data_IF_348103078568
#
_entry.id   IF_348103078568
#
_cell.length_a   1.000
_cell.length_b   1.000
_cell.length_c   1.000
_cell.angle_alpha   90.00
_cell.angle_beta   90.00
_cell.angle_gamma   90.00
#
_symmetry.space_group_name_H-M   'P 1'
#
loop_
_entity.id
_entity.type
_entity.pdbx_description
1 polymer ?
#
# COMPACT_ATOMS: atom_id res chain seq x y z
N UNK A 1 1.04 -6.61 40.65
CA UNK A 1 0.09 -7.36 39.55
C UNK A 1 0.54 -8.67 40.05
N UNK A 2 -0.40 -9.68 39.49
CA UNK A 2 -0.60 -10.88 40.89
C UNK A 2 0.78 -11.97 40.36
N UNK A 3 1.53 -12.33 41.20
CA UNK A 3 2.36 -13.23 40.93
C UNK A 3 1.89 -14.73 40.01
N UNK A 4 0.87 -15.15 40.42
CA UNK A 4 0.54 -16.06 39.16
C UNK A 4 0.41 -15.69 38.43
N UNK A 5 0.22 -14.32 37.73
CA UNK A 5 0.56 -13.67 36.06
C UNK A 5 1.51 -13.60 35.49
N UNK A 6 2.73 -13.31 36.55
CA UNK A 6 4.13 -13.57 36.46
C UNK A 6 5.13 -14.79 36.26
N UNK A 7 4.05 -16.03 37.31
CA UNK A 7 4.75 -16.84 36.46
C UNK A 7 3.92 -17.93 35.47
N UNK A 8 2.65 -17.16 34.93
CA UNK A 8 2.40 -17.43 33.71
C UNK A 8 3.01 -16.61 32.55
N UNK A 9 3.49 -15.37 32.75
CA UNK A 9 5.05 -14.97 31.83
C UNK A 9 6.06 -15.95 31.85
N UNK A 10 6.45 -16.31 32.46
CA UNK A 10 8.12 -17.02 32.54
C UNK A 10 7.90 -17.94 32.06
N UNK A 11 6.61 -18.88 31.90
CA UNK A 11 6.35 -19.96 31.61
C UNK A 11 5.78 -20.21 29.69
N UNK A 12 5.20 -19.35 29.75
CA UNK A 12 4.77 -19.55 28.48
C UNK A 12 5.42 -19.07 27.17
N UNK A 13 5.71 -19.89 26.18
CA UNK A 13 6.42 -19.55 25.23
C UNK A 13 6.22 -18.65 24.06
N UNK A 14 4.52 -18.91 23.66
CA UNK A 14 3.94 -18.14 22.96
C UNK A 14 2.55 -17.40 23.38
N UNK A 15 2.16 -15.99 22.95
CA UNK A 15 0.99 -15.80 23.45
C UNK A 15 -0.44 -16.60 23.20
N UNK A 16 -0.19 -17.32 22.64
CA UNK A 16 -1.50 -18.37 22.48
C UNK A 16 -1.32 -19.20 24.00
N UNK A 17 -0.22 -19.52 24.12
CA UNK A 17 -0.40 -20.05 25.81
C UNK A 17 0.01 -19.84 26.99
N UNK A 18 0.48 -18.06 26.97
CA UNK A 18 0.29 -16.82 27.77
C UNK A 18 -1.56 -16.71 28.06
N UNK A 19 -2.24 -16.38 26.56
CA UNK A 19 -3.31 -16.22 26.78
C UNK A 19 -4.71 -17.34 27.45
N UNK A 20 -3.92 -18.11 27.35
CA UNK A 20 -4.45 -19.61 27.79
C UNK A 20 -4.39 -20.03 28.98
N UNK A 21 -3.41 -18.95 29.78
CA UNK A 21 -3.14 -19.44 31.29
C UNK A 21 -3.75 -17.94 31.65
N UNK A 22 -4.35 -16.85 31.28
CA UNK A 22 -4.69 -16.07 31.88
C UNK A 22 -6.60 -16.11 32.12
N UNK A 23 -6.93 -16.63 30.58
CA UNK A 23 -8.15 -17.37 30.42
C UNK A 23 -8.59 -18.65 31.52
N UNK A 24 -7.67 -19.42 31.69
CA UNK A 24 -7.85 -20.43 32.96
C UNK A 24 -7.91 -19.38 34.54
N UNK A 25 -7.09 -19.13 34.74
CA UNK A 25 -6.68 -18.28 35.61
C UNK A 25 -8.92 -17.74 36.02
N UNK A 26 -9.09 -16.65 34.70
CA UNK A 26 -10.19 -15.94 34.70
C UNK A 26 -11.40 -17.33 34.56
N UNK A 27 -11.45 -18.24 34.51
CA UNK A 27 -12.31 -19.21 33.80
C UNK A 27 -13.32 -18.25 33.26
N UNK A 28 -12.71 -17.41 32.21
CA UNK A 28 -13.22 -16.73 31.16
C UNK A 28 -12.71 -16.73 29.87
N UNK A 29 -13.60 -17.01 28.37
CA UNK A 29 -12.70 -16.72 27.11
C UNK A 29 -12.23 -15.33 27.19
N UNK A 30 -11.34 -15.70 26.51
CA UNK A 30 -10.18 -14.09 26.08
C UNK A 30 -9.59 -14.36 24.80
N UNK A 31 -9.74 -13.10 24.15
CA UNK A 31 -9.26 -12.86 22.72
C UNK A 31 -8.37 -11.53 22.46
N UNK A 32 -7.08 -11.42 21.87
CA UNK A 32 -6.58 -10.67 21.64
C UNK A 32 -6.50 -10.32 20.06
N UNK A 33 -7.14 -9.02 19.90
CA UNK A 33 -7.38 -8.47 18.48
C UNK A 33 -5.68 -6.84 18.35
N UNK A 34 -5.64 -7.08 17.19
CA UNK A 34 -4.13 -6.39 16.83
C UNK A 34 -5.24 -4.67 16.36
N UNK A 35 -4.08 -3.85 16.07
CA UNK A 35 -4.68 -1.78 15.43
C UNK A 35 -5.52 -2.52 14.08
N UNK A 36 -5.34 -3.42 13.70
CA UNK A 36 -5.97 -3.73 12.49
C UNK A 36 -7.51 -4.31 12.47
N UNK A 37 -7.57 -5.16 14.05
CA UNK A 37 -8.73 -5.66 13.97
C UNK A 37 -8.43 -7.80 13.95
N UNK A 38 -7.27 -7.78 13.50
CA UNK A 38 -7.03 -9.41 12.82
C UNK A 38 -6.47 -9.93 14.54
N UNK A 39 -7.17 -11.23 14.75
CA UNK A 39 -6.83 -12.31 15.64
C UNK A 39 -5.20 -12.66 16.14
N UNK A 40 -5.18 -11.71 17.22
CA UNK A 40 -3.33 -11.99 17.54
C UNK A 40 -3.40 -13.44 18.43
N UNK A 41 -4.06 -13.60 19.03
CA UNK A 41 -4.67 -14.97 20.10
C UNK A 41 -6.10 -15.18 20.53
N UNK A 42 -6.37 -16.37 20.51
CA UNK A 42 -7.25 -16.72 21.29
C UNK A 42 -7.21 -17.96 22.20
N UNK A 43 -8.10 -17.75 23.57
CA UNK A 43 -8.40 -18.90 24.49
C UNK A 43 -9.16 -19.82 23.99
N UNK A 44 -8.31 -21.61 24.15
CA UNK A 44 -8.83 -22.35 24.10
C UNK A 44 -9.55 -23.00 24.87
N UNK A 45 -11.09 -22.69 24.52
CA UNK A 45 -12.58 -22.86 25.07
C UNK A 45 -12.90 -23.23 24.46
N UNK A 46 -14.60 -24.59 24.44
CA UNK A 46 -15.59 -24.49 24.06
C UNK A 46 -16.51 -23.91 23.29
N UNK A 47 -16.61 -22.77 24.58
CA UNK A 47 -17.62 -21.78 24.88
C UNK A 47 -16.37 -20.61 23.69
N UNK A 48 -15.75 -20.50 23.66
CA UNK A 48 -14.98 -19.48 22.64
C UNK A 48 -15.05 -20.13 21.20
N UNK A 49 -14.88 -21.14 20.77
CA UNK A 49 -14.93 -21.32 19.28
C UNK A 49 -16.52 -21.00 19.02
N UNK A 50 -18.04 -21.03 19.77
CA UNK A 50 -18.59 -21.24 19.51
C UNK A 50 -19.11 -19.55 18.93
N UNK A 51 -18.49 -18.83 19.75
CA UNK A 51 -18.62 -17.56 19.23
C UNK A 51 -18.27 -16.62 18.26
N UNK A 52 -16.44 -17.57 18.15
CA UNK A 52 -15.57 -17.09 17.28
C UNK A 52 -16.07 -17.59 15.83
N UNK A 53 -17.02 -18.60 15.13
CA UNK A 53 -17.17 -19.39 14.28
C UNK A 53 -18.24 -18.29 13.52
N UNK A 54 -18.77 -17.25 14.26
CA UNK A 54 -19.79 -16.47 14.14
C UNK A 54 -19.61 -15.20 14.01
N UNK A 55 -18.60 -14.43 14.13
CA UNK A 55 -17.58 -13.53 14.08
C UNK A 55 -16.45 -13.55 13.14
N UNK A 56 -15.76 -14.53 12.65
CA UNK A 56 -14.27 -15.44 11.86
C UNK A 56 -14.40 -15.30 11.23
N UNK A 57 -13.92 -15.30 9.83
CA UNK A 57 -14.06 -15.82 9.14
C UNK A 57 -12.75 -16.75 8.87
N UNK A 58 -12.90 -18.01 8.95
CA UNK A 58 -11.57 -19.09 8.79
C UNK A 58 -10.64 -19.24 10.11
N UNK A 59 -11.18 -18.67 11.06
CA UNK A 59 -11.25 -18.84 12.70
C UNK A 59 -9.84 -17.73 12.88
N UNK A 60 -9.60 -16.70 11.96
CA UNK A 60 -8.90 -15.62 12.60
C UNK A 60 -9.02 -13.92 12.04
N UNK A 61 -9.97 -14.08 10.64
CA UNK A 61 -10.09 -13.21 10.18
C UNK A 61 -11.49 -12.53 10.31
N UNK A 62 -11.61 -11.33 11.23
CA UNK A 62 -12.66 -10.72 11.37
C UNK A 62 -13.91 -10.81 10.01
N UNK A 63 -14.83 -11.10 9.56
CA UNK A 63 -15.55 -11.16 8.80
C UNK A 63 -15.39 -9.44 8.05
N UNK A 64 -15.90 -9.50 6.85
CA UNK A 64 -16.26 -7.64 5.82
C UNK A 64 -17.06 -7.12 6.60
N UNK A 65 -18.31 -7.60 6.94
CA UNK A 65 -19.43 -7.22 7.57
C UNK A 65 -19.23 -6.68 8.96
N UNK A 66 -18.60 -7.64 9.56
CA UNK A 66 -18.37 -6.87 10.70
C UNK A 66 -17.18 -6.04 11.19
N UNK A 67 -16.38 -5.78 10.12
CA UNK A 67 -15.72 -4.41 10.08
C UNK A 67 -16.32 -3.06 9.52
N UNK A 68 -17.35 -3.57 8.87
CA UNK A 68 -18.76 -2.38 9.03
C UNK A 68 -19.60 -1.48 9.91
N UNK A 69 -19.37 -3.08 10.74
CA UNK A 69 -20.48 -2.72 12.48
C UNK A 69 -19.33 -2.41 13.56
N UNK A 70 -17.91 -2.45 13.62
CA UNK A 70 -17.22 -1.61 13.88
C UNK A 70 -16.54 -0.88 13.62
N UNK A 71 -18.20 0.15 13.90
CA UNK A 71 -18.18 1.57 13.70
C UNK A 71 -17.14 2.76 15.32
N UNK A 72 -16.47 4.14 14.25
CA UNK A 72 -15.99 4.58 15.19
C UNK A 72 -16.84 4.85 16.76
N UNK A 73 -17.90 4.37 16.62
CA UNK A 73 -18.58 4.81 17.76
C UNK A 73 -18.13 3.84 19.19
N UNK A 74 -17.98 2.48 18.33
CA UNK A 74 -17.75 1.09 19.86
C UNK A 74 -16.39 1.39 19.79
N UNK A 75 -15.25 2.03 19.17
CA UNK A 75 -13.99 2.19 19.38
C UNK A 75 -13.60 3.25 20.67
N UNK A 76 -14.63 4.30 20.08
CA UNK A 76 -14.52 5.50 21.27
C UNK A 76 -14.90 5.34 22.59
N UNK A 77 -16.30 3.91 22.97
CA UNK A 77 -16.44 3.80 23.86
C UNK A 77 -15.68 3.15 24.91
N UNK A 78 -14.72 2.27 24.29
CA UNK A 78 -13.56 1.60 24.97
C UNK A 78 -12.57 2.17 25.16
N UNK A 79 -12.42 2.98 26.00
CA UNK A 79 -11.38 3.77 26.88
C UNK A 79 -10.09 3.09 26.79
N UNK A 80 -9.21 3.75 27.39
CA UNK A 80 -8.11 3.16 27.66
C UNK A 80 -7.95 2.44 28.84
N UNK A 81 -8.70 2.81 29.67
CA UNK A 81 -9.21 1.91 30.52
C UNK A 81 -10.16 0.61 30.68
N UNK A 82 -9.64 -0.75 31.27
CA UNK A 82 -10.80 -1.85 31.82
C UNK A 82 -11.98 -1.13 32.08
N UNK A 83 -13.14 -1.58 30.96
CA UNK A 83 -14.61 -1.13 31.54
C UNK A 83 -15.62 -2.25 30.71
N UNK A 84 -16.37 -2.16 31.45
CA UNK A 84 -17.36 -3.70 31.35
C UNK A 84 -18.51 -3.45 30.44
N UNK A 85 -19.06 -3.82 29.43
CA UNK A 85 -19.78 -3.36 28.50
C UNK A 85 -20.83 -4.59 28.06
N UNK A 86 -21.85 -4.58 27.75
CA UNK A 86 -22.50 -5.05 26.83
C UNK A 86 -22.88 -4.90 25.57
N UNK A 87 -22.41 -6.06 25.32
CA UNK A 87 -22.04 -6.04 23.42
C UNK A 87 -23.38 -6.60 23.13
N UNK A 88 -24.31 -6.05 22.50
CA UNK A 88 -25.27 -5.79 21.52
C UNK A 88 -24.92 -6.98 20.75
N UNK A 89 -24.07 -7.45 19.76
CA UNK A 89 -24.05 -8.45 18.99
C UNK A 89 -23.85 -9.97 19.81
N UNK A 90 -23.14 -10.14 20.77
CA UNK A 90 -22.39 -11.11 21.50
C UNK A 90 -23.80 -11.42 22.65
N UNK A 91 -24.74 -10.37 22.53
CA UNK A 91 -25.80 -10.54 24.04
C UNK A 91 -25.02 -10.95 25.23
N UNK A 92 -24.02 -10.17 25.43
CA UNK A 92 -23.63 -10.95 26.41
C UNK A 92 -22.63 -9.67 27.34
N UNK A 93 -22.16 -9.50 28.25
CA UNK A 93 -21.61 -8.73 29.25
C UNK A 93 -19.54 -9.12 28.36
N UNK A 94 -19.16 -7.99 28.19
CA UNK A 94 -17.70 -8.37 27.88
C UNK A 94 -16.71 -7.00 28.77
N UNK A 95 -15.66 -7.76 29.19
CA UNK A 95 -14.43 -6.55 29.77
C UNK A 95 -13.53 -6.62 28.34
N UNK A 96 -13.47 -5.10 27.99
CA UNK A 96 -12.40 -4.86 27.05
C UNK A 96 -11.76 -3.56 27.55
N UNK A 97 -10.49 -4.11 27.08
CA UNK A 97 -9.05 -3.31 27.41
C UNK A 97 -7.79 -2.49 26.69
N UNK A 98 -7.50 -1.52 26.03
CA UNK A 98 -6.44 -1.74 25.01
C UNK A 98 -5.35 -1.75 26.04
N UNK A 99 -3.83 -2.63 24.86
CA UNK A 99 -2.86 -3.08 25.50
C UNK A 99 -2.47 -1.87 24.66
N UNK A 100 -1.17 -1.45 25.84
CA UNK A 100 -0.40 -0.39 25.30
C UNK A 100 0.59 -0.45 25.51
N UNK A 101 1.81 -0.17 24.52
CA UNK A 101 3.22 0.26 24.96
C UNK A 101 3.80 1.92 25.23
N UNK A 102 4.36 2.22 25.66
CA UNK A 102 4.61 3.50 25.77
C UNK A 102 2.81 4.56 25.69
N UNK A 103 2.49 4.35 26.18
CA UNK A 103 0.96 5.02 26.18
C UNK A 103 0.54 5.05 24.69
N UNK A 104 1.12 4.40 23.85
CA UNK A 104 0.13 3.66 22.49
C UNK A 104 -0.15 2.57 22.58
N UNK A 105 -1.91 2.57 21.84
CA UNK A 105 -2.54 1.21 21.61
C UNK A 105 -2.07 0.10 20.39
N UNK A 106 -1.54 -1.62 21.15
CA UNK A 106 -1.09 -1.95 19.74
C UNK A 106 -1.95 -3.16 19.59
N UNK A 107 -2.64 -3.42 21.08
CA UNK A 107 -4.21 -4.28 20.55
C UNK A 107 -4.57 -4.08 21.63
N UNK A 108 -6.01 -4.85 21.81
CA UNK A 108 -7.33 -4.91 22.38
C UNK A 108 -7.40 -6.44 23.14
N UNK A 109 -7.23 -6.45 24.38
CA UNK A 109 -7.29 -7.72 25.26
C UNK A 109 -9.03 -7.50 25.37
N UNK A 110 -9.96 -8.35 24.99
CA UNK A 110 -11.67 -8.59 25.07
C UNK A 110 -11.42 -9.81 25.91
N UNK A 111 -12.38 -10.15 26.98
CA UNK A 111 -12.86 -11.07 27.61
C UNK A 111 -13.96 -10.88 27.92
N UNK A 112 -14.78 -12.23 27.46
CA UNK A 112 -16.09 -12.49 27.67
C UNK A 112 -16.70 -12.86 29.58
N UNK A 113 -18.13 -12.72 29.60
CA UNK A 113 -18.25 -12.73 31.11
C UNK A 113 -19.09 -14.02 30.54
N UNK A 114 -19.42 -15.51 30.50
CA UNK A 114 -19.78 -16.72 30.45
C UNK A 114 -21.21 -16.63 31.70
N UNK A 115 -20.33 -16.31 33.11
CA UNK A 115 -21.26 -16.64 33.69
C UNK A 115 -20.93 -15.16 34.75
N UNK A 116 -21.69 -15.29 35.93
CA UNK A 116 -21.57 -14.12 36.55
C UNK A 116 -20.56 -13.99 37.87
N UNK A 117 -19.71 -14.74 37.34
CA UNK A 117 -18.27 -14.77 38.19
C UNK A 117 -17.72 -13.44 38.33
N UNK A 118 -17.25 -13.12 39.47
CA UNK A 118 -16.33 -12.20 40.02
C UNK A 118 -15.03 -12.31 39.22
N UNK A 119 -14.95 -12.24 37.60
CA UNK A 119 -13.95 -11.21 36.71
C UNK A 119 -13.82 -9.62 37.19
N UNK A 120 -12.98 -9.40 37.72
CA UNK A 120 -12.55 -7.95 38.28
C UNK A 120 -11.67 -7.22 37.14
N UNK A 121 -12.11 -6.15 36.71
CA UNK A 121 -11.90 -5.38 35.78
C UNK A 121 -10.37 -4.61 36.16
N UNK A 122 -9.87 -4.88 37.32
CA UNK A 122 -8.37 -4.96 38.10
C UNK A 122 -7.42 -5.94 37.60
N UNK A 123 -8.02 -7.23 37.26
CA UNK A 123 -7.53 -8.45 36.74
C UNK A 123 -7.39 -8.36 35.26
N UNK A 124 -8.42 -8.15 34.36
CA UNK A 124 -8.12 -8.06 32.95
C UNK A 124 -7.04 -6.67 32.85
N UNK A 125 -7.13 -5.77 33.59
CA UNK A 125 -6.00 -4.57 33.75
C UNK A 125 -4.62 -5.62 33.71
N UNK A 126 -4.08 -6.21 34.48
CA UNK A 126 -3.21 -6.67 34.63
C UNK A 126 -2.40 -8.16 33.75
N UNK A 127 -3.84 -8.35 33.14
CA UNK A 127 -3.25 -8.98 31.63
C UNK A 127 -3.01 -8.32 30.85
N UNK A 128 -3.32 -7.58 30.84
CA UNK A 128 -3.34 -6.38 29.32
C UNK A 128 -1.53 -6.12 29.66
N UNK A 129 -1.42 -5.52 30.91
CA UNK A 129 -0.18 -5.45 31.18
C UNK A 129 0.79 -6.39 30.86
N UNK A 130 0.72 -7.72 31.20
CA UNK A 130 1.73 -9.14 31.05
C UNK A 130 1.76 -8.98 29.54
N UNK A 131 0.50 -8.97 28.75
CA UNK A 131 0.36 -9.39 27.16
C UNK A 131 1.09 -8.17 26.39
N UNK A 132 1.15 -7.15 27.09
CA UNK A 132 1.87 -5.66 27.13
C UNK A 132 4.17 -6.44 26.21
N UNK A 133 4.09 -6.83 27.89
CA UNK A 133 5.94 -7.59 27.64
C UNK A 133 5.73 -8.18 26.72
N UNK A 134 4.52 -9.21 26.64
CA UNK A 134 5.42 -10.79 25.70
C UNK A 134 4.92 -9.95 23.85
N UNK A 135 3.77 -9.11 23.91
CA UNK A 135 3.55 -8.11 22.36
C UNK A 135 4.81 -7.44 21.89
N UNK A 136 5.42 -6.98 22.90
CA UNK A 136 6.69 -6.00 22.82
C UNK A 136 7.73 -6.84 22.31
N UNK A 137 8.03 -7.62 22.79
CA UNK A 137 9.28 -8.84 22.98
C UNK A 137 8.77 -9.14 21.33
N UNK A 138 7.98 -9.74 20.85
CA UNK A 138 7.61 -10.37 19.86
C UNK A 138 7.19 -9.38 18.48
N UNK A 139 6.48 -7.92 18.99
CA UNK A 139 6.84 -7.01 17.92
C UNK A 139 8.52 -6.33 17.60
N UNK A 140 9.35 -6.60 18.82
CA UNK A 140 10.80 -6.25 18.13
C UNK A 140 11.48 -7.41 17.78
N UNK A 141 10.86 -8.36 17.61
CA UNK A 141 11.53 -9.99 17.09
C UNK A 141 11.24 -9.40 15.32
N UNK A 142 9.64 -9.05 15.25
CA UNK A 142 9.68 -9.16 13.60
C UNK A 142 9.48 -7.92 12.82
N UNK A 143 9.88 -6.49 13.52
CA UNK A 143 10.47 -5.88 13.22
C UNK A 143 12.13 -5.56 12.40
N UNK A 144 12.32 -6.52 13.69
CA UNK A 144 14.20 -6.96 13.54
C UNK A 144 14.12 -8.22 13.11
N UNK A 145 12.67 -8.26 11.85
CA UNK A 145 13.15 -9.76 11.10
C UNK A 145 14.18 -9.37 9.64
N UNK A 146 15.18 -10.34 9.43
CA UNK A 146 16.47 -9.83 8.87
C UNK A 146 15.42 -9.79 7.05
N UNK A 147 14.38 -10.08 7.02
CA UNK A 147 13.80 -9.87 5.83
C UNK A 147 13.49 -8.52 5.22
N UNK A 148 12.81 -7.61 6.64
CA UNK A 148 12.30 -6.61 7.14
C UNK A 148 13.55 -4.69 6.81
N UNK A 149 14.31 -5.93 7.18
CA UNK A 149 15.93 -5.05 7.72
C UNK A 149 16.32 -5.11 6.03
N UNK A 150 16.41 -5.94 5.39
CA UNK A 150 17.00 -6.01 4.24
C UNK A 150 16.11 -5.12 3.28
N UNK A 151 14.80 -5.40 3.47
CA UNK A 151 13.93 -4.35 2.14
C UNK A 151 14.05 -3.12 2.96
N UNK A 152 13.93 -2.72 3.75
CA UNK A 152 14.43 -1.07 4.01
C UNK A 152 15.87 -0.53 3.97
N UNK A 153 16.97 -1.70 4.26
CA UNK A 153 17.94 -1.14 3.53
C UNK A 153 18.02 -1.09 2.39
N UNK A 154 17.48 -1.67 1.46
CA UNK A 154 17.47 -1.54 -0.45
C UNK A 154 16.40 -0.35 -0.68
N UNK A 155 15.86 -0.27 -0.01
CA UNK A 155 14.94 1.32 -0.43
C UNK A 155 15.54 2.21 -0.12
N UNK A 156 16.23 2.60 1.09
CA UNK A 156 16.80 3.77 2.01
C UNK A 156 18.24 4.04 1.62
N UNK A 157 18.74 2.98 0.92
CA UNK A 157 20.07 3.63 0.37
C UNK A 157 20.56 3.50 -0.94
N UNK A 158 21.39 4.34 -1.01
CA UNK A 158 22.13 4.24 -3.01
C UNK A 158 23.18 3.30 -3.56
N UNK A 159 23.80 3.35 -2.34
CA UNK A 159 24.85 2.24 -2.35
C UNK A 159 25.07 0.96 -1.91
N UNK A 160 24.13 0.14 -2.27
CA UNK A 160 24.11 -1.15 -1.53
C UNK A 160 25.16 -1.99 -1.22
N UNK A 161 25.99 -2.66 -0.08
CA UNK A 161 26.53 -3.99 0.57
C UNK A 161 26.45 -5.17 -0.27
N UNK A 162 27.02 -5.94 -1.02
CA UNK A 162 26.62 -7.27 -1.14
C UNK A 162 26.54 -8.49 -0.17
N UNK A 163 27.83 -7.90 0.73
CA UNK A 163 27.95 -8.90 1.69
C UNK A 163 26.71 -8.80 2.70
N UNK A 164 26.26 -7.66 3.22
CA UNK A 164 25.34 -7.16 4.11
C UNK A 164 24.29 -7.59 3.50
N UNK A 165 23.67 -7.78 2.18
CA UNK A 165 22.40 -8.53 1.48
C UNK A 165 22.68 -10.12 1.73
N UNK A 166 24.18 -10.41 1.44
CA UNK A 166 24.00 -11.74 1.41
C UNK A 166 23.45 -12.79 2.73
N UNK A 167 24.38 -11.59 3.90
CA UNK A 167 23.77 -12.72 5.21
C UNK A 167 22.43 -12.25 5.82
N UNK A 168 21.62 -10.94 5.50
CA UNK A 168 20.17 -11.06 5.58
C UNK A 168 19.62 -12.03 4.74
N UNK A 169 19.60 -12.10 3.28
CA UNK A 169 19.06 -13.31 2.50
C UNK A 169 19.16 -14.67 3.24
N UNK A 170 20.45 -14.88 3.60
CA UNK A 170 21.02 -16.55 5.03
C UNK A 170 19.88 -16.54 6.28
N UNK A 171 20.10 -14.93 6.53
CA UNK A 171 19.35 -15.38 7.93
C UNK A 171 17.90 -15.45 8.23
N UNK A 172 17.49 -14.75 6.68
CA UNK A 172 16.17 -14.85 6.23
C UNK A 172 15.60 -16.67 6.07
N UNK A 173 16.34 -17.15 5.95
CA UNK A 173 15.53 -18.37 5.00
C UNK A 173 14.70 -18.53 4.08
N UNK A 174 14.77 -17.21 3.25
CA UNK A 174 13.89 -17.07 2.28
C UNK A 174 13.39 -17.53 1.02
N UNK A 175 12.72 -17.98 0.23
CA UNK A 175 12.93 -18.77 -0.68
C UNK A 175 12.29 -17.23 -1.80
N UNK A 176 13.57 -16.90 -2.86
CA UNK A 176 13.72 -16.30 -3.64
C UNK A 176 12.36 -16.28 -4.71
N UNK A 177 12.10 -15.44 -4.91
CA UNK A 177 11.01 -15.27 -6.92
C UNK A 177 11.89 -15.14 -7.68
N UNK A 178 11.53 -15.85 -8.90
CA UNK A 178 12.36 -15.68 -10.16
C UNK A 178 12.29 -13.85 -10.61
N UNK A 179 11.07 -13.47 -10.41
CA UNK A 179 10.44 -12.17 -10.77
C UNK A 179 9.69 -11.26 -9.63
N UNK A 180 10.11 -10.19 -9.57
CA UNK A 180 9.36 -9.18 -8.61
C UNK A 180 8.37 -7.91 -9.24
N UNK A 181 7.68 -7.77 -8.33
CA UNK A 181 6.64 -6.78 -8.29
C UNK A 181 7.17 -5.05 -7.27
N UNK A 182 6.96 -4.07 -7.11
CA UNK A 182 6.79 -3.47 -6.08
C UNK A 182 5.64 -2.89 -6.16
N UNK A 183 4.84 -3.10 -4.98
CA UNK A 183 3.45 -2.20 -4.92
C UNK A 183 3.68 -1.50 -4.02
N UNK A 184 3.05 -0.06 -3.75
CA UNK A 184 2.76 1.16 -2.52
C UNK A 184 1.74 1.25 -2.84
N UNK A 185 0.86 1.07 -1.54
CA UNK A 185 -0.35 1.25 -0.69
C UNK A 185 -0.61 2.20 0.05
N UNK A 186 -1.49 3.11 -0.31
CA UNK A 186 -1.74 4.39 0.11
C UNK A 186 -2.98 4.27 0.66
N UNK A 187 -3.47 4.68 2.17
CA UNK A 187 -4.86 5.03 2.78
C UNK A 187 -5.42 6.70 2.75
N UNK A 188 -6.43 6.43 1.91
CA UNK A 188 -7.13 7.77 1.98
C UNK A 188 -7.65 8.22 3.00
N UNK A 189 -7.78 7.96 4.31
CA UNK A 189 -8.29 8.10 5.66
C UNK A 189 -7.34 9.05 6.09
N UNK A 190 -8.34 9.34 7.30
CA UNK A 190 -7.75 10.53 8.08
C UNK A 190 -6.80 9.97 8.65
N UNK A 191 -5.50 10.38 9.69
CA UNK A 191 -4.53 10.33 10.24
C UNK A 191 -4.88 9.53 11.52
N UNK A 192 -5.95 9.32 12.10
CA UNK A 192 -6.64 8.45 13.04
C UNK A 192 -6.91 7.23 12.57
N UNK A 193 -7.52 7.16 11.51
CA UNK A 193 -8.08 5.45 11.19
C UNK A 193 -6.40 5.23 10.17
N UNK A 194 -5.73 5.96 9.53
CA UNK A 194 -5.07 5.26 8.16
C UNK A 194 -4.14 4.55 8.61
N UNK A 195 -3.40 4.74 10.21
CA UNK A 195 -2.89 3.45 11.08
C UNK A 195 -2.89 2.43 11.08
N UNK A 196 -4.22 2.34 11.48
CA UNK A 196 -5.53 1.00 11.78
C UNK A 196 -5.56 0.20 10.43
N UNK A 197 -6.07 0.97 9.52
CA UNK A 197 -6.36 0.29 7.97
C UNK A 197 -5.06 0.13 7.35
N UNK A 198 -3.91 0.78 7.35
CA UNK A 198 -2.57 0.12 6.94
C UNK A 198 -1.75 -1.11 7.55
N UNK A 199 -2.22 -1.45 9.31
CA UNK A 199 -1.96 -2.28 9.66
C UNK A 199 -2.56 -3.53 9.72
N UNK A 200 -4.06 -3.30 9.21
CA UNK A 200 -5.07 -4.07 9.02
C UNK A 200 -4.57 -5.19 7.34
N UNK A 201 -4.30 -4.08 6.46
CA UNK A 201 -3.90 -4.86 5.27
C UNK A 201 -2.46 -5.21 5.45
N UNK A 202 -1.79 -4.39 6.00
CA UNK A 202 -0.12 -5.48 6.24
C UNK A 202 -0.39 -6.89 7.21
N UNK A 203 -1.81 -7.10 7.47
CA UNK A 203 -2.12 -8.08 8.64
C UNK A 203 -2.54 -9.58 7.69
N UNK A 204 -3.51 -8.90 6.47
CA UNK A 204 -4.28 -9.55 5.55
C UNK A 204 -2.95 -10.11 4.59
N UNK A 205 -2.33 -9.14 4.34
CA UNK A 205 -0.60 -9.68 3.45
C UNK A 205 -0.28 -10.99 3.77
N UNK A 206 0.41 -10.57 5.00
CA UNK A 206 1.24 -11.74 5.52
C UNK A 206 0.68 -13.02 5.82
N UNK A 207 -0.33 -13.07 5.74
CA UNK A 207 -1.74 -14.02 6.06
C UNK A 207 -1.61 -14.45 4.52
N UNK A 208 -1.72 -13.66 3.47
CA UNK A 208 -1.76 -14.41 2.47
C UNK A 208 -1.16 -14.79 1.26
N UNK A 209 0.02 -13.98 1.45
CA UNK A 209 1.25 -13.90 0.97
C UNK A 209 2.41 -14.40 2.10
N UNK A 210 2.75 -15.13 2.42
CA UNK A 210 3.22 -15.74 3.63
C UNK A 210 4.72 -15.57 2.92
N UNK A 211 5.59 -15.72 1.64
CA UNK A 211 6.62 -15.88 0.53
C UNK A 211 6.98 -14.18 0.28
N UNK A 212 6.09 -13.44 0.20
CA UNK A 212 6.41 -12.45 -0.08
C UNK A 212 6.37 -11.25 0.92
N UNK A 213 7.09 -10.20 0.70
CA UNK A 213 7.20 -8.82 1.86
C UNK A 213 6.95 -8.06 1.76
N UNK A 214 6.52 -7.33 2.90
CA UNK A 214 5.79 -5.79 3.05
C UNK A 214 6.09 -5.26 4.20
N UNK A 215 6.56 -3.79 4.36
CA UNK A 215 6.87 -2.92 5.08
C UNK A 215 5.65 -1.71 5.15
N UNK A 216 5.99 -1.14 6.52
CA UNK A 216 5.03 -0.44 7.20
C UNK A 216 6.54 1.19 7.01
N UNK A 217 6.10 2.18 5.87
CA UNK A 217 7.05 3.20 6.11
C UNK A 217 6.23 4.12 5.84
N UNK A 218 6.96 5.10 7.42
CA UNK A 218 6.80 6.06 7.84
C UNK A 218 5.57 6.06 8.67
N UNK A 219 4.68 5.29 8.87
CA UNK A 219 3.35 5.25 9.30
C UNK A 219 2.59 5.94 8.06
N UNK A 220 2.67 5.67 6.79
CA UNK A 220 1.89 6.45 5.92
C UNK A 220 1.48 5.56 4.67
N UNK A 221 2.29 4.40 4.68
CA UNK A 221 2.43 3.49 3.03
C UNK A 221 2.97 2.37 3.60
N UNK A 222 2.67 1.47 3.08
CA UNK A 222 3.05 0.06 2.40
C UNK A 222 4.00 -0.03 1.43
N UNK A 223 4.89 -0.81 1.82
CA UNK A 223 5.21 -1.34 0.26
C UNK A 223 5.48 -2.76 0.48
N UNK A 224 5.47 -3.31 -0.54
CA UNK A 224 5.23 -4.93 -1.12
C UNK A 224 6.03 -4.91 -2.01
N UNK A 225 6.41 -6.17 -1.88
CA UNK A 225 7.79 -6.58 -2.98
C UNK A 225 7.29 -8.36 -3.09
N UNK A 226 6.43 -8.70 -4.11
CA UNK A 226 5.52 -9.88 -4.20
C UNK A 226 5.95 -10.27 -5.66
N UNK A 227 6.34 -11.78 -5.69
CA UNK A 227 6.55 -12.36 -6.71
C UNK A 227 5.55 -12.44 -7.85
N UNK A 228 4.21 -12.34 -7.61
CA UNK A 228 3.09 -12.33 -8.93
C UNK A 228 2.29 -11.21 -8.93
N UNK A 229 2.43 -10.03 -10.20
CA UNK A 229 1.17 -9.27 -10.45
C UNK A 229 -0.13 -9.67 -10.06
N UNK A 230 -0.62 -10.97 -10.52
CA UNK A 230 -2.18 -11.53 -9.81
C UNK A 230 -2.16 -11.47 -8.99
N UNK A 231 -1.30 -11.58 -7.97
CA UNK A 231 -1.56 -12.19 -6.64
C UNK A 231 -1.35 -10.49 -5.87
N UNK A 232 -1.08 -9.62 -6.17
CA UNK A 232 -0.79 -7.93 -6.15
C UNK A 232 -2.28 -7.36 -6.47
N UNK A 233 -2.36 -7.30 -7.55
CA UNK A 233 -3.98 -7.11 -8.18
C UNK A 233 -5.59 -8.16 -7.67
N UNK A 234 -4.91 -9.02 -6.57
CA UNK A 234 -5.95 -9.97 -6.35
C UNK A 234 -5.87 -9.39 -4.84
N UNK A 235 -5.08 -8.61 -4.41
CA UNK A 235 -4.92 -8.44 -3.13
C UNK A 235 -5.66 -6.92 -2.96
N UNK A 236 -5.53 -6.30 -4.34
CA UNK A 236 -5.77 -4.97 -3.95
C UNK A 236 -7.51 -4.91 -3.98
N UNK A 237 -8.08 -5.86 -4.86
CA UNK A 237 -9.02 -6.09 -5.34
C UNK A 237 -10.08 -6.64 -4.47
N UNK A 238 -9.90 -7.39 -3.63
CA UNK A 238 -10.14 -7.80 -2.18
C UNK A 238 -9.96 -7.38 -0.71
N UNK A 239 -9.00 -7.02 -0.43
CA UNK A 239 -8.80 -5.89 0.58
C UNK A 239 -8.65 -3.94 0.52
N UNK A 240 -8.57 -3.79 -0.40
CA UNK A 240 -8.00 -2.21 -0.38
C UNK A 240 -9.22 -1.62 -1.31
N UNK A 241 -9.60 -1.84 -2.63
CA UNK A 241 -10.46 -1.19 -3.43
C UNK A 241 -11.69 -0.97 -2.42
N UNK A 242 -12.46 -1.74 -1.98
CA UNK A 242 -13.82 -1.62 -0.82
C UNK A 242 -13.19 -0.92 0.06
N UNK A 243 -12.22 -0.09 0.70
CA UNK A 243 -11.78 0.84 1.88
C UNK A 243 -11.03 2.07 1.39
N UNK A 244 -11.37 2.42 0.31
CA UNK A 244 -10.93 3.77 -0.43
C UNK A 244 -9.49 3.65 -0.46
N UNK A 245 -8.41 2.67 -0.49
CA UNK A 245 -6.99 2.68 -0.63
C UNK A 245 -6.50 2.85 -2.10
N UNK A 246 -5.19 3.39 -2.52
CA UNK A 246 -4.61 3.43 -3.64
C UNK A 246 -3.33 2.68 -3.94
N UNK A 247 -3.40 1.74 -4.60
CA UNK A 247 -2.20 1.28 -5.06
C UNK A 247 -1.46 1.46 -6.39
N UNK A 248 -0.30 1.90 -6.45
CA UNK A 248 0.28 1.86 -7.59
C UNK A 248 2.01 0.81 -7.62
N UNK A 249 2.25 0.24 -8.79
CA UNK A 249 3.31 -0.90 -9.46
C UNK A 249 4.07 -1.27 -10.46
N UNK A 250 5.17 -1.08 -10.00
CA UNK A 250 6.33 -1.04 -10.79
C UNK A 250 6.12 -1.79 -11.78
N UNK A 251 7.09 -1.94 -13.01
CA UNK A 251 7.53 -2.99 -14.02
C UNK A 251 8.03 -3.67 -13.06
N UNK A 252 8.17 -4.90 -13.85
CA UNK A 252 8.47 -6.71 -13.09
C UNK A 252 10.70 -6.51 -13.00
N UNK A 253 10.90 -7.02 -12.00
CA UNK A 253 12.48 -7.37 -11.99
C UNK A 253 12.33 -8.31 -11.44
N UNK A 254 14.22 -8.93 -11.81
CA UNK A 254 14.04 -9.97 -11.07
C UNK A 254 15.94 -10.03 -10.11
N UNK A 255 15.87 -9.05 -10.00
CA UNK A 255 17.29 -8.67 -9.18
C UNK A 255 16.78 -7.76 -8.26
N UNK A 256 16.62 -8.43 -6.83
CA UNK A 256 16.55 -7.56 -5.48
C UNK A 256 17.62 -6.22 -5.13
N UNK A 257 18.83 -6.31 -5.92
CA UNK A 257 19.65 -5.29 -5.56
C UNK A 257 18.69 -3.67 -6.42
N UNK A 258 18.22 -4.47 -7.59
CA UNK A 258 17.52 -3.21 -8.34
C UNK A 258 16.10 -2.36 -7.65
N UNK A 259 16.04 -2.91 -6.38
CA UNK A 259 14.82 -2.93 -5.32
C UNK A 259 14.49 -1.60 -5.06
N UNK A 260 15.45 -0.36 -4.77
CA UNK A 260 15.11 0.93 -5.17
C UNK A 260 14.79 1.42 -6.54
N UNK A 261 15.11 1.23 -7.55
CA UNK A 261 14.40 1.55 -8.23
C UNK A 261 13.22 1.48 -9.11
N UNK A 262 12.85 0.02 -8.53
CA UNK A 262 11.41 -0.29 -9.06
C UNK A 262 10.39 0.16 -8.14
N UNK A 263 11.06 0.64 -6.20
CA UNK A 263 10.47 1.51 -5.75
C UNK A 263 10.17 2.73 -5.82
N UNK A 264 11.07 3.60 -6.69
CA UNK A 264 11.03 4.97 -7.00
C UNK A 264 10.18 5.19 -8.43
N UNK A 265 9.75 4.18 -9.19
CA UNK A 265 8.70 3.96 -10.07
C UNK A 265 7.30 3.72 -10.00
N UNK A 266 7.19 3.02 -8.56
CA UNK A 266 5.80 2.67 -7.87
C UNK A 266 5.07 3.88 -7.42
N UNK A 267 6.16 4.38 -6.42
CA UNK A 267 6.14 5.62 -6.00
C UNK A 267 5.74 7.31 -6.63
N UNK A 268 6.48 6.62 -7.38
CA UNK A 268 6.26 8.25 -8.82
C UNK A 268 4.71 7.77 -9.46
N UNK A 269 4.34 6.52 -9.69
CA UNK A 269 3.03 6.33 -10.19
C UNK A 269 2.14 6.55 -9.07
N UNK A 270 2.51 6.72 -8.22
CA UNK A 270 1.54 7.03 -6.66
C UNK A 270 0.85 8.16 -6.79
N UNK A 271 2.18 9.02 -7.03
CA UNK A 271 1.94 10.49 -6.99
C UNK A 271 1.16 11.28 -7.98
N UNK A 272 2.15 10.58 -9.15
CA UNK A 272 1.02 11.23 -10.36
C UNK A 272 -0.11 10.84 -10.89
N UNK A 273 -0.79 9.64 -10.61
CA UNK A 273 -1.87 9.26 -11.12
C UNK A 273 -3.07 9.31 -10.27
N UNK A 274 -4.53 10.03 -10.79
CA UNK A 274 -5.48 10.27 -9.41
C UNK A 274 -6.40 8.80 -9.76
N UNK A 275 -6.05 7.60 -10.65
CA UNK A 275 -6.68 6.41 -9.95
C UNK A 275 -5.95 5.87 -8.99
N UNK A 276 -7.00 4.97 -8.50
CA UNK A 276 -6.96 4.12 -7.51
C UNK A 276 -6.11 2.76 -7.49
N UNK A 277 -5.90 1.98 -8.57
CA UNK A 277 -5.29 1.03 -9.26
C UNK A 277 -4.16 1.49 -10.47
N UNK A 278 -2.87 1.51 -10.07
CA UNK A 278 -2.43 2.34 -11.32
C UNK A 278 -1.08 1.89 -11.32
N UNK A 279 -0.86 1.10 -12.91
CA UNK A 279 0.30 0.75 -13.52
C UNK A 279 1.48 1.75 -13.88
N UNK A 280 2.43 1.80 -13.45
CA UNK A 280 3.83 2.66 -13.54
C UNK A 280 3.58 2.66 -15.26
N UNK A 281 3.55 2.01 -15.99
CA UNK A 281 2.82 2.08 -17.49
C UNK A 281 2.74 3.01 -18.35
N UNK A 282 1.54 3.31 -17.07
CA UNK A 282 0.42 4.70 -17.63
C UNK A 282 1.38 5.79 -17.20
N UNK A 283 2.33 6.26 -16.44
CA UNK A 283 3.10 7.19 -16.09
C UNK A 283 4.26 7.16 -16.54
N UNK A 284 4.56 6.26 -17.04
CA UNK A 284 6.47 6.09 -17.62
C UNK A 284 7.07 7.07 -18.01
N UNK A 285 6.37 7.93 -19.62
CA UNK A 285 6.78 9.14 -20.14
C UNK A 285 6.90 10.06 -19.56
N UNK A 286 6.06 10.61 -17.91
CA UNK A 286 6.10 11.23 -17.20
C UNK A 286 7.43 11.21 -16.37
N UNK A 287 7.66 10.38 -15.72
CA UNK A 287 8.68 9.52 -15.17
C UNK A 287 10.20 9.98 -15.69
N UNK A 288 9.63 9.45 -16.95
CA UNK A 288 11.34 9.82 -17.98
C UNK A 288 11.46 11.38 -17.93
N UNK A 289 10.56 12.11 -17.86
CA UNK A 289 10.96 13.66 -18.26
C UNK A 289 11.50 14.12 -17.01
N UNK A 290 10.76 13.95 -16.14
CA UNK A 290 11.19 14.27 -14.44
C UNK A 290 12.20 13.66 -14.04
N UNK A 291 12.78 12.49 -14.40
CA UNK A 291 14.64 11.85 -14.61
C UNK A 291 15.31 13.01 -15.47
N UNK A 292 14.82 13.43 -16.63
CA UNK A 292 15.24 13.85 -17.59
C UNK A 292 15.44 15.25 -16.82
N UNK A 293 15.00 16.05 -16.26
CA UNK A 293 14.61 17.66 -16.11
C UNK A 293 15.81 17.30 -15.09
N UNK A 294 16.58 16.48 -14.21
CA UNK A 294 17.28 16.60 -13.22
C UNK A 294 18.73 17.03 -13.83
N UNK A 295 18.62 16.35 -14.99
CA UNK A 295 20.25 15.90 -16.06
C UNK A 295 20.59 17.02 -16.99
N UNK A 296 19.80 17.11 -17.67
CA UNK A 296 19.50 18.54 -18.74
C UNK A 296 18.47 19.30 -18.88
N UNK A 297 18.73 20.26 -19.45
CA UNK A 297 17.07 21.18 -19.80
C UNK A 297 16.61 20.77 -21.30
N UNK A 298 15.31 20.27 -20.42
CA UNK A 298 13.69 19.68 -21.26
C UNK A 298 13.75 20.46 -22.55
N UNK A 299 14.01 21.72 -22.93
CA UNK A 299 13.97 22.89 -23.53
C UNK A 299 14.97 22.48 -24.79
N UNK A 300 16.56 22.15 -24.44
CA UNK A 300 17.47 21.75 -25.22
C UNK A 300 17.46 20.13 -26.05
N UNK A 301 16.28 19.25 -26.10
CA UNK A 301 15.86 18.27 -26.18
C UNK A 301 14.81 18.40 -27.35
N UNK A 302 13.99 19.52 -27.34
CA UNK A 302 12.97 19.38 -28.13
C UNK A 302 12.93 19.63 -29.89
N UNK A 303 12.82 19.34 -30.60
CA UNK A 303 13.02 18.89 -31.96
C UNK A 303 12.60 20.64 -32.29
N UNK A 304 13.99 21.17 -33.13
CA UNK A 304 13.56 22.67 -33.90
C UNK A 304 12.42 23.34 -34.33
N UNK A 305 12.19 21.84 -35.46
CA UNK A 305 10.91 21.90 -35.84
C UNK A 305 9.69 22.42 -35.48
N UNK A 306 9.53 21.87 -33.97
CA UNK A 306 8.29 22.14 -32.96
C UNK A 306 8.53 23.15 -32.33
N UNK A 307 9.66 23.96 -32.10
CA UNK A 307 9.79 24.77 -31.92
C UNK A 307 9.08 26.25 -32.73
N UNK A 308 9.80 25.94 -33.77
CA UNK A 308 9.35 26.95 -34.82
C UNK A 308 7.55 26.61 -35.20
N UNK A 309 7.27 25.80 -35.39
CA UNK A 309 5.65 25.14 -34.91
C UNK A 309 5.13 26.47 -34.02
N UNK A 310 5.08 25.79 -33.02
CA UNK A 310 4.79 27.29 -31.98
C UNK A 310 5.05 28.45 -31.63
N UNK A 311 6.18 29.34 -32.47
CA UNK A 311 6.10 30.20 -32.46
C UNK A 311 5.38 30.81 -33.90
N UNK A 312 5.29 29.93 -34.97
CA UNK A 312 4.43 30.22 -35.81
C UNK A 312 2.77 30.83 -35.79
N UNK A 313 2.09 28.77 -34.88
CA UNK A 313 0.89 29.40 -34.65
C UNK A 313 0.68 30.13 -33.59
N UNK A 314 1.49 31.23 -32.75
CA UNK A 314 1.10 32.19 -31.68
C UNK A 314 1.10 33.40 -32.38
N UNK A 315 2.32 33.82 -33.69
CA UNK A 315 2.23 34.83 -34.80
C UNK A 315 1.12 35.09 -35.13
N UNK A 316 0.31 33.82 -36.28
CA UNK A 316 -0.64 33.56 -37.25
C UNK A 316 -1.49 32.95 -36.36
N UNK A 317 -1.88 33.05 -35.62
CA UNK A 317 -3.36 32.08 -35.41
C UNK A 317 -3.72 30.86 -35.43
N UNK A 318 -2.88 29.73 -35.80
CA UNK A 318 -3.26 28.47 -36.13
C UNK A 318 -2.87 27.56 -35.39
N UNK A 319 -3.44 26.21 -35.24
CA UNK A 319 -2.95 24.67 -34.75
C UNK A 319 -2.61 24.14 -35.16
N UNK A 320 -1.24 23.87 -35.80
CA UNK A 320 -0.31 23.42 -36.58
C UNK A 320 0.03 22.62 -35.53
N UNK A 321 0.35 22.76 -34.35
CA UNK A 321 0.97 22.17 -32.96
C UNK A 321 0.12 21.04 -32.68
N UNK A 322 -1.07 21.69 -32.23
CA UNK A 322 -2.18 20.63 -32.09
C UNK A 322 -2.53 19.79 -32.91
N UNK A 323 -2.46 19.78 -33.88
CA UNK A 323 -2.65 19.01 -35.49
C UNK A 323 -1.80 18.22 -35.18
N UNK A 324 -0.33 18.36 -35.25
CA UNK A 324 1.04 17.69 -35.77
C UNK A 324 1.01 16.78 -33.88
N UNK A 325 0.17 17.34 -32.80
CA UNK A 325 0.86 16.39 -31.57
C UNK A 325 -0.14 15.10 -31.73
N UNK A 326 -1.23 15.74 -32.22
CA UNK A 326 -2.36 14.76 -32.41
C UNK A 326 -2.32 13.69 -33.45
N UNK A 327 -1.56 14.08 -34.42
CA UNK A 327 -1.00 13.10 -35.57
C UNK A 327 -0.07 12.26 -34.88
N UNK A 328 0.57 12.68 -34.45
CA UNK A 328 2.26 11.31 -34.22
C UNK A 328 1.98 10.53 -32.73
N UNK A 329 0.95 11.14 -31.85
CA UNK A 329 0.78 10.52 -30.64
C UNK A 329 -0.54 9.88 -30.20
N UNK A 330 -1.69 10.24 -31.24
CA UNK A 330 -2.99 9.29 -31.15
C UNK A 330 -2.82 8.59 -31.92
N UNK A 331 -2.64 8.48 -33.41
CA UNK A 331 -3.20 7.51 -34.34
C UNK A 331 -1.98 7.56 -36.13
N UNK A 332 -1.40 8.45 -36.08
CA UNK A 332 -0.80 8.42 -37.75
C UNK A 332 -1.88 8.48 -38.59
N UNK A 333 -3.21 8.74 -38.33
CA UNK A 333 -4.29 8.47 -39.25
C UNK A 333 -5.24 9.59 -39.26
N UNK A 334 -4.94 10.29 -40.66
CA UNK A 334 -5.67 11.60 -41.01
C UNK A 334 -7.16 11.46 -40.42
N UNK A 335 -7.83 10.84 -40.69
CA UNK A 335 -9.35 10.40 -40.31
C UNK A 335 -8.84 10.22 -38.92
N UNK A 336 -8.73 9.43 -38.30
CA UNK A 336 -8.59 9.88 -36.43
C UNK A 336 -8.18 10.75 -35.74
N UNK A 337 -7.76 11.79 -36.63
CA UNK A 337 -6.98 13.39 -36.24
C UNK A 337 -8.43 14.22 -36.06
N UNK A 338 -8.85 13.84 -37.07
CA UNK A 338 -9.79 14.81 -37.79
C UNK A 338 -11.13 15.05 -37.04
N UNK A 339 -11.30 13.57 -36.40
CA UNK A 339 -12.52 13.26 -35.71
C UNK A 339 -11.57 13.66 -34.10
N UNK A 340 -10.54 13.49 -33.47
CA UNK A 340 -10.16 13.96 -32.45
C UNK A 340 -10.60 15.19 -32.30
N UNK A 341 -9.84 16.21 -33.26
CA UNK A 341 -9.72 17.25 -33.37
C UNK A 341 -11.01 17.90 -33.72
N UNK A 342 -11.93 17.56 -33.82
CA UNK A 342 -13.79 17.76 -34.42
C UNK A 342 -13.18 18.95 -35.51
N UNK A 343 -12.89 18.84 -36.54
CA UNK A 343 -12.65 19.11 -38.04
C UNK A 343 -12.37 18.10 -39.33
N UNK A 344 -13.10 18.71 -39.87
CA UNK A 344 -13.60 18.03 -41.17
C UNK A 344 -11.60 17.26 -41.81
N UNK A 345 -11.74 16.23 -42.38
CA UNK A 345 -10.39 14.98 -42.84
C UNK A 345 -9.58 16.15 -43.45
N UNK A 346 -10.35 17.01 -44.37
CA UNK A 346 -9.65 18.13 -45.60
C UNK A 346 -9.20 19.04 -44.70
N UNK A 347 -9.53 19.55 -43.63
CA UNK A 347 -8.65 20.81 -42.94
C UNK A 347 -7.59 20.39 -42.49
N UNK A 348 -7.18 18.26 -41.79
CA UNK A 348 -6.33 18.19 -41.71
C UNK A 348 -5.04 17.92 -42.47
N UNK A 349 -5.38 17.62 -43.68
CA UNK A 349 -4.93 17.33 -45.01
C UNK A 349 -4.19 18.84 -45.32
N UNK A 350 -5.14 19.65 -45.12
CA UNK A 350 -4.26 21.38 -45.75
C UNK A 350 -3.56 21.33 -44.69
N UNK A 351 -3.33 21.66 -43.31
CA UNK A 351 -2.71 21.67 -42.42
C UNK A 351 -1.08 20.67 -42.09
N UNK A 352 -1.49 19.43 -42.63
CA UNK A 352 -0.67 18.90 -42.93
C UNK A 352 0.04 19.43 -44.17
N UNK A 353 -0.07 19.61 -45.47
CA UNK A 353 0.64 19.68 -46.32
C UNK A 353 1.15 21.47 -46.13
N UNK A 354 0.53 21.95 -45.27
CA UNK A 354 0.96 23.11 -45.04
C UNK A 354 2.28 23.10 -43.79
N UNK A 355 2.47 22.50 -43.22
CA UNK A 355 3.64 21.92 -42.58
C UNK A 355 4.37 21.52 -43.13
N UNK A 356 4.41 20.75 -44.02
CA UNK A 356 5.29 20.18 -45.01
C UNK A 356 6.06 21.78 -45.81
N UNK A 357 5.41 22.67 -46.26
CA UNK A 357 5.51 23.53 -46.94
C UNK A 357 6.66 24.63 -46.35
N UNK A 358 5.97 24.76 -44.92
CA UNK A 358 6.59 25.63 -44.24
C UNK A 358 7.43 25.41 -42.92
N UNK A 359 7.68 23.92 -42.93
CA UNK A 359 8.71 23.62 -42.00
C UNK A 359 9.99 22.44 -42.33
N UNK A 360 8.87 21.75 -43.62
CA UNK A 360 10.10 21.04 -44.65
C UNK A 360 9.85 19.66 -43.49
N UNK A 361 8.59 19.15 -42.92
CA UNK A 361 7.93 18.07 -42.58
C UNK A 361 7.70 16.87 -43.51
N UNK A 362 8.64 15.95 -43.65
CA UNK A 362 8.14 14.61 -44.30
C UNK A 362 7.21 13.64 -43.32
N UNK A 363 6.02 13.40 -43.67
CA UNK A 363 4.92 13.13 -43.15
C UNK A 363 5.42 11.54 -42.85
N UNK A 364 6.26 10.81 -44.04
CA UNK A 364 6.33 9.60 -44.46
C UNK A 364 8.09 9.19 -43.57
N UNK A 365 8.51 9.94 -43.06
CA UNK A 365 9.82 9.81 -42.78
C UNK A 365 9.93 9.47 -40.45
N UNK A 366 9.13 8.27 -40.33
CA UNK A 366 8.71 7.49 -39.39
C UNK A 366 10.23 7.77 -38.06
N UNK A 367 11.03 7.99 -38.31
CA UNK A 367 12.66 8.76 -37.41
C UNK A 367 12.28 9.87 -37.35
N UNK A 368 11.88 10.79 -37.95
CA UNK A 368 11.24 12.17 -38.34
C UNK A 368 9.90 12.49 -37.22
N UNK A 369 8.15 11.53 -37.75
CA UNK A 369 7.98 11.63 -36.73
C UNK A 369 7.97 10.73 -35.33
N UNK A 370 9.15 10.20 -34.66
CA UNK A 370 9.03 9.56 -33.78
C UNK A 370 9.86 10.79 -33.20
N UNK A 371 10.77 11.42 -33.17
CA UNK A 371 11.17 12.32 -32.82
C UNK A 371 10.72 13.65 -32.68
N UNK A 372 9.68 14.24 -33.38
CA UNK A 372 8.32 14.75 -33.07
C UNK A 372 7.56 14.45 -32.76
N UNK A 373 7.31 13.39 -32.21
CA UNK A 373 6.48 13.00 -31.05
C UNK A 373 6.87 12.81 -29.70
N UNK A 374 8.20 12.51 -30.00
CA UNK A 374 8.53 12.57 -28.36
C UNK A 374 8.95 14.48 -27.85
N UNK A 375 9.40 14.98 -28.53
CA UNK A 375 9.14 16.66 -28.62
C UNK A 375 7.98 17.27 -28.23
N UNK A 376 6.93 17.09 -28.59
CA UNK A 376 5.45 17.09 -28.41
C UNK A 376 5.46 16.53 -27.14
N UNK A 377 5.66 15.49 -26.58
CA UNK A 377 5.89 15.26 -25.20
C UNK A 377 6.02 16.00 -23.96
N UNK A 378 7.70 16.65 -24.99
CA UNK A 378 8.25 16.97 -23.97
C UNK A 378 7.48 18.10 -23.62
N UNK A 379 6.72 18.95 -24.35
CA UNK A 379 6.41 20.33 -24.02
C UNK A 379 4.92 20.01 -23.17
N UNK A 380 4.25 19.05 -23.51
CA UNK A 380 3.16 19.07 -22.58
C UNK A 380 3.75 18.61 -20.79
N UNK A 381 5.05 18.40 -20.43
CA UNK A 381 5.49 17.33 -19.29
C UNK A 381 5.65 19.31 -19.06
N UNK A 382 6.47 19.75 -19.76
CA UNK A 382 7.25 21.16 -19.13
C UNK A 382 6.24 22.10 -18.68
N UNK A 383 4.64 22.53 -19.20
CA UNK A 383 4.01 22.74 -18.95
C UNK A 383 2.96 22.57 -16.98
N UNK A 384 3.64 21.66 -17.27
CA UNK A 384 2.88 20.71 -15.80
C UNK A 384 3.88 21.21 -14.88
N UNK A 385 5.28 21.51 -15.27
CA UNK A 385 5.87 22.25 -14.14
C UNK A 385 6.34 23.43 -13.98
N UNK A 386 5.43 24.39 -14.93
CA UNK A 386 4.93 26.02 -14.73
C UNK A 386 4.32 26.25 -13.77
#
# INVERSE_FOLDING_TARGET
>A
MNEQLFDALENADTIDELLNYCAHMANQPMWIMDEGYSIIAMSQSPNALKYYEKFFDNGKNISLWFHEWFSQEFIDRVSHYPSRIHDELLQMDVIATDICIKNKRIARLTVLLENNEDTTVSFVNDVAKVLAIMLRNQRNQENNSPLSELIKYLVDNDQVDIAKISNYLELSKVKLHKQYYVGIVESKENMSNRKTQLTYWMTQFKVTFPNDFILLKNDQQLVMVIGSLDNLVHFYNHYIQHQHGKLAYSYPFNDLMQLKTYYHQAQFALNESNENLIDFQTVKMEYIMYRLSDVVPIKSLIHPIVLKILVYDDTNNTDYFKTLDTYVNQSMMKEKCAQLLHVHVNTIKYRMHQMEQLFAIDFNDLNLLHDLSFSCQLIHSSVNNI
#
